data_IF_121107127419
#
_entry.id   IF_121107127419
#
_cell.length_a   1.000
_cell.length_b   1.000
_cell.length_c   1.000
_cell.angle_alpha   90.00
_cell.angle_beta   90.00
_cell.angle_gamma   90.00
#
_symmetry.space_group_name_H-M   'P 1'
#
loop_
_entity.id
_entity.type
_entity.pdbx_description
1 polymer ?
#
# COMPACT_ATOMS: atom_id res chain seq x y z
N UNK A 1 13.39 1.89 -3.60
CA UNK A 1 13.60 0.80 -2.84
C UNK A 1 12.05 0.29 -2.19
N UNK A 2 11.43 -0.96 -2.72
CA UNK A 2 10.16 -1.56 -1.86
C UNK A 2 10.74 -2.52 -1.22
N UNK A 3 10.77 -2.73 0.01
CA UNK A 3 10.25 -3.95 0.82
C UNK A 3 9.06 -4.50 0.78
N UNK A 4 8.50 -5.76 1.78
CA UNK A 4 7.36 -6.21 1.91
C UNK A 4 6.36 -5.61 3.00
N UNK A 5 5.40 -4.91 2.42
CA UNK A 5 4.58 -4.20 3.31
C UNK A 5 3.84 -5.21 4.60
N UNK A 6 3.72 -5.14 5.34
CA UNK A 6 3.03 -5.96 6.96
C UNK A 6 2.03 -5.52 7.63
N UNK A 7 0.72 -6.30 7.46
CA UNK A 7 -0.15 -6.36 8.25
C UNK A 7 -0.44 -5.97 10.05
N UNK A 8 -1.52 -4.61 9.23
CA UNK A 8 -1.03 -4.40 11.38
C UNK A 8 -2.03 -5.19 12.41
N UNK A 9 -2.29 -6.27 11.28
CA UNK A 9 -3.00 -7.37 12.19
C UNK A 9 -2.51 -9.12 11.85
N UNK A 10 -2.59 -9.91 12.98
CA UNK A 10 -2.01 -11.28 12.37
C UNK A 10 -2.74 -11.71 11.51
N UNK A 11 -2.17 -12.66 10.31
CA UNK A 11 -2.30 -13.66 9.43
C UNK A 11 -4.01 -13.93 9.67
N UNK A 12 -4.05 -14.73 10.50
CA UNK A 12 -5.78 -15.24 11.00
C UNK A 12 -6.81 -14.39 11.13
N UNK A 13 -6.61 -13.28 11.24
CA UNK A 13 -7.59 -12.29 11.73
C UNK A 13 -7.53 -11.53 10.14
N UNK A 14 -6.82 -11.68 9.37
CA UNK A 14 -6.66 -10.66 7.88
C UNK A 14 -7.12 -11.66 6.98
N UNK A 15 -6.93 -12.87 7.27
CA UNK A 15 -7.07 -13.84 5.98
C UNK A 15 -8.41 -14.57 6.23
N UNK A 16 -9.06 -15.32 5.36
CA UNK A 16 -10.12 -16.12 5.38
C UNK A 16 -10.61 -16.98 4.01
N UNK A 17 -10.83 -18.34 4.20
CA UNK A 17 -11.30 -19.15 2.88
C UNK A 17 -12.80 -19.17 2.33
N UNK A 18 -12.58 -18.51 0.95
CA UNK A 18 -13.76 -18.64 0.00
C UNK A 18 -13.63 -19.88 -0.21
N UNK A 19 -14.69 -20.63 0.44
CA UNK A 19 -15.27 -22.21 -0.16
C UNK A 19 -15.70 -22.10 -1.07
N UNK A 20 -15.61 -22.50 -2.70
CA UNK A 20 -16.70 -22.93 -3.77
C UNK A 20 -16.98 -24.12 -4.28
N UNK A 21 -17.65 -24.64 -5.39
CA UNK A 21 -17.62 -26.14 -6.05
C UNK A 21 -16.42 -26.16 -6.97
N UNK A 22 -15.48 -26.81 -6.63
CA UNK A 22 -15.00 -27.20 -8.16
C UNK A 22 -15.52 -27.82 -9.24
N UNK A 23 -14.71 -27.66 -10.71
CA UNK A 23 -15.38 -27.90 -11.61
C UNK A 23 -15.07 -29.34 -12.13
N UNK A 24 -15.07 -30.26 -12.65
CA UNK A 24 -14.60 -31.31 -13.76
C UNK A 24 -13.65 -31.16 -14.41
N UNK A 25 -12.88 -32.01 -14.69
CA UNK A 25 -11.29 -31.56 -15.96
C UNK A 25 -11.75 -31.03 -17.35
N UNK A 26 -13.21 -31.24 -17.44
CA UNK A 26 -14.33 -30.55 -18.56
C UNK A 26 -14.63 -28.83 -18.13
N UNK A 27 -14.32 -28.24 -17.01
CA UNK A 27 -14.52 -27.00 -16.85
C UNK A 27 -16.41 -27.00 -16.45
N UNK A 28 -17.18 -28.33 -16.41
CA UNK A 28 -18.15 -27.95 -16.40
C UNK A 28 -18.77 -28.39 -14.76
N UNK A 29 -20.05 -27.86 -14.20
CA UNK A 29 -20.29 -28.66 -12.75
C UNK A 29 -20.83 -29.63 -12.44
N UNK A 30 -21.03 -30.86 -13.52
CA UNK A 30 -21.70 -31.84 -13.83
C UNK A 30 -20.89 -32.94 -14.44
N UNK A 31 -20.54 -34.40 -14.26
CA UNK A 31 -19.89 -35.30 -14.55
C UNK A 31 -20.67 -35.65 -16.24
N UNK A 32 -19.82 -35.52 -17.40
CA UNK A 32 -20.53 -35.71 -18.33
C UNK A 32 -20.66 -37.48 -18.74
N UNK A 33 -20.70 -38.22 -18.37
CA UNK A 33 -20.62 -39.82 -18.53
C UNK A 33 -22.14 -39.72 -17.00
N UNK A 34 -22.03 -39.13 -16.25
CA UNK A 34 -23.16 -39.63 -14.67
C UNK A 34 -24.62 -38.21 -14.68
N UNK A 35 -23.88 -37.11 -15.00
CA UNK A 35 -24.90 -36.11 -14.84
C UNK A 35 -24.63 -35.53 -13.25
N UNK A 36 -23.95 -36.34 -12.74
CA UNK A 36 -24.23 -35.96 -11.39
C UNK A 36 -22.92 -34.87 -11.00
N UNK A 37 -23.87 -33.61 -10.03
CA UNK A 37 -22.65 -32.53 -10.11
C UNK A 37 -21.86 -32.72 -8.77
N UNK A 38 -20.73 -32.07 -8.94
CA UNK A 38 -19.78 -32.27 -8.81
C UNK A 38 -19.19 -32.14 -7.05
N UNK A 39 -19.06 -32.64 -6.57
CA UNK A 39 -18.60 -33.23 -4.97
C UNK A 39 -17.25 -32.53 -4.76
N UNK A 40 -16.72 -32.34 -5.54
CA UNK A 40 -15.44 -31.52 -5.27
C UNK A 40 -15.09 -30.10 -4.38
N UNK A 41 -14.37 -30.02 -3.77
CA UNK A 41 -14.70 -28.81 -3.04
C UNK A 41 -12.91 -28.23 -3.27
N UNK A 42 -13.22 -26.57 -3.55
CA UNK A 42 -11.99 -25.70 -4.27
C UNK A 42 -12.31 -24.72 -2.95
N UNK A 43 -10.94 -24.34 -2.51
CA UNK A 43 -10.42 -23.39 -1.36
C UNK A 43 -9.92 -22.11 -1.94
N UNK A 44 -10.46 -20.86 -1.94
CA UNK A 44 -9.54 -19.95 -2.46
C UNK A 44 -8.95 -18.82 -0.64
N UNK A 45 -7.11 -18.79 -0.45
CA UNK A 45 -7.61 -17.85 0.45
C UNK A 45 -7.30 -16.41 0.00
N UNK A 46 -8.52 -15.82 0.50
CA UNK A 46 -8.12 -14.13 0.38
C UNK A 46 -7.91 -13.19 1.83
N UNK A 47 -7.27 -12.44 1.36
CA UNK A 47 -7.19 -11.22 2.12
C UNK A 47 -8.77 -10.16 2.99
N UNK A 48 -9.03 -10.45 3.97
CA UNK A 48 -10.37 -9.79 4.66
C UNK A 48 -10.65 -8.01 4.44
N UNK A 49 -11.55 -7.95 3.74
CA UNK A 49 -11.88 -6.38 3.32
C UNK A 49 -11.41 -5.28 4.89
N UNK A 50 -10.93 -4.07 4.64
CA UNK A 50 -10.64 -3.64 6.15
C UNK A 50 -9.29 -3.47 6.49
N UNK A 51 -8.67 -4.76 5.91
CA UNK A 51 -7.31 -5.13 6.31
C UNK A 51 -6.15 -3.95 5.88
N UNK A 52 -5.42 -3.69 6.90
CA UNK A 52 -4.82 -2.19 6.95
C UNK A 52 -3.10 -3.12 6.68
N UNK A 53 -2.37 -2.65 5.85
CA UNK A 53 -1.22 -3.19 5.78
C UNK A 53 -0.01 -1.58 5.58
N UNK A 54 1.02 -1.78 6.03
CA UNK A 54 2.11 -0.57 5.94
C UNK A 54 3.10 -0.89 4.99
N UNK A 55 3.59 0.59 5.01
CA UNK A 55 5.02 0.56 3.89
C UNK A 55 5.17 1.34 3.47
N UNK A 56 6.86 1.72 3.04
CA UNK A 56 7.63 2.99 3.16
C UNK A 56 8.45 2.40 1.27
N UNK A 57 7.91 3.55 0.48
CA UNK A 57 8.31 3.65 -0.13
C UNK A 57 9.66 4.67 -0.26
N UNK A 58 11.01 4.11 -0.37
CA UNK A 58 12.22 4.63 -0.48
C UNK A 58 12.75 4.96 -1.69
N UNK A 59 12.61 6.35 -2.06
CA UNK A 59 12.94 7.57 -3.25
C UNK A 59 14.21 7.57 -3.11
N UNK A 60 15.07 7.81 -4.01
CA UNK A 60 16.72 8.09 -4.30
C UNK A 60 16.73 8.68 -5.33
N UNK A 61 17.84 10.09 -5.23
CA UNK A 61 17.95 11.24 -6.37
C UNK A 61 16.85 11.34 -7.59
N UNK A 62 15.64 12.11 -6.98
CA UNK A 62 15.01 12.20 -7.91
C UNK A 62 15.04 13.93 -7.63
N UNK A 63 14.77 14.26 -8.92
CA UNK A 63 13.91 15.58 -9.37
C UNK A 63 12.83 15.80 -8.42
N UNK A 64 12.43 16.91 -8.61
CA UNK A 64 10.66 17.35 -7.75
C UNK A 64 9.58 16.66 -8.77
N UNK A 65 10.05 16.82 -9.83
CA UNK A 65 9.15 15.70 -10.88
C UNK A 65 8.99 14.63 -11.39
N UNK A 66 10.01 13.93 -11.03
CA UNK A 66 9.96 12.46 -11.01
C UNK A 66 9.64 12.01 -9.61
N UNK A 67 9.49 12.49 -8.51
CA UNK A 67 9.13 12.66 -7.18
C UNK A 67 7.51 12.69 -7.26
N UNK A 68 7.02 13.73 -8.32
CA UNK A 68 5.53 13.61 -8.40
C UNK A 68 5.04 12.53 -9.06
N UNK A 69 5.76 12.16 -10.55
CA UNK A 69 5.30 11.32 -10.99
C UNK A 69 5.23 9.67 -10.20
N UNK A 70 6.29 9.52 -9.41
CA UNK A 70 6.31 8.63 -8.87
C UNK A 70 4.88 8.40 -7.54
N UNK A 71 4.69 9.39 -6.68
CA UNK A 71 3.60 9.77 -6.01
C UNK A 71 2.28 9.53 -6.63
N UNK A 72 2.22 10.42 -7.67
CA UNK A 72 1.32 10.44 -8.49
C UNK A 72 0.39 8.67 -8.68
N UNK A 73 1.45 8.12 -9.66
CA UNK A 73 1.25 6.55 -9.65
C UNK A 73 0.58 5.75 -8.43
N UNK A 74 1.24 6.37 -7.20
CA UNK A 74 1.32 5.40 -6.22
C UNK A 74 -0.24 5.54 -5.71
N UNK A 75 -0.44 7.12 -5.87
CA UNK A 75 -2.17 7.60 -5.92
C UNK A 75 -3.28 6.78 -6.54
N UNK A 76 -2.82 6.88 -7.46
CA UNK A 76 -3.70 6.23 -8.81
C UNK A 76 -4.00 4.79 -8.81
N UNK A 77 -2.73 3.99 -7.94
CA UNK A 77 -3.07 2.24 -7.96
C UNK A 77 -3.72 1.74 -7.14
N UNK A 78 -5.16 1.21 -7.35
CA UNK A 78 -6.02 0.76 -6.54
C UNK A 78 -6.53 -0.61 -6.76
N UNK A 79 -5.71 -1.44 -7.84
CA UNK A 79 -5.87 -3.11 -8.23
C UNK A 79 -4.96 -3.54 -7.83
N UNK A 80 -4.61 -4.41 -6.68
CA UNK A 80 -3.40 -5.39 -6.25
C UNK A 80 -3.22 -6.68 -6.21
N UNK A 81 -2.66 -7.73 -6.64
CA UNK A 81 -2.91 -8.91 -6.90
C UNK A 81 -2.44 -9.09 -8.19
N UNK A 82 -2.08 -10.31 -8.70
CA UNK A 82 -1.93 -11.12 -9.61
C UNK A 82 -3.14 -11.08 -10.65
N UNK A 83 -2.46 -10.93 -12.21
CA UNK A 83 -3.16 -10.79 -13.25
C UNK A 83 -4.55 -11.32 -13.99
N UNK A 84 -4.37 -12.44 -13.23
CA UNK A 84 -5.14 -13.82 -13.29
C UNK A 84 -6.44 -13.14 -12.43
N UNK A 85 -6.26 -13.57 -11.39
CA UNK A 85 -7.13 -13.26 -10.36
C UNK A 85 -7.88 -12.05 -10.13
N UNK A 86 -6.99 -10.29 -9.95
CA UNK A 86 -7.61 -9.00 -9.92
C UNK A 86 -8.92 -8.73 -9.01
N UNK A 87 -8.56 -9.61 -7.65
CA UNK A 87 -9.75 -9.90 -6.93
C UNK A 87 -9.73 -8.67 -5.68
N UNK A 88 -8.20 -7.87 -5.55
CA UNK A 88 -8.65 -6.76 -4.56
C UNK A 88 -8.79 -5.23 -5.00
N UNK A 89 -9.49 -4.72 -4.14
CA UNK A 89 -9.35 -3.16 -4.39
C UNK A 89 -8.38 -2.38 -2.86
N UNK A 90 -7.81 -1.92 -3.30
CA UNK A 90 -7.10 -1.25 -2.05
C UNK A 90 -6.70 0.11 -2.38
N UNK A 91 -6.75 1.25 -1.40
CA UNK A 91 -6.91 2.76 -1.45
C UNK A 91 -5.87 2.65 -0.67
N UNK A 92 -4.78 3.58 -1.31
CA UNK A 92 -3.47 4.12 -0.71
C UNK A 92 -3.84 5.27 0.10
N UNK A 93 -2.69 5.46 0.94
CA UNK A 93 -3.01 6.69 2.56
C UNK A 93 -1.65 6.80 2.80
N UNK A 94 -1.12 8.18 2.21
CA UNK A 94 0.56 9.16 2.57
C UNK A 94 -0.07 9.32 4.06
N UNK A 95 0.39 8.60 4.81
CA UNK A 95 0.49 8.67 6.33
C UNK A 95 1.70 9.46 6.75
N UNK A 96 3.19 9.28 6.00
CA UNK A 96 4.31 10.31 6.43
C UNK A 96 4.89 10.47 5.05
N UNK A 97 5.53 11.30 5.16
CA UNK A 97 7.00 11.52 4.24
C UNK A 97 8.08 12.00 5.10
N UNK A 98 9.14 11.51 4.80
CA UNK A 98 10.56 12.14 5.46
C UNK A 98 11.59 12.23 4.50
N UNK A 99 11.76 13.44 4.26
CA UNK A 99 13.37 13.53 3.66
C UNK A 99 14.34 13.24 4.63
N UNK A 100 15.79 12.46 4.15
CA UNK A 100 16.70 12.39 4.84
C UNK A 100 17.89 11.84 4.41
N UNK A 101 19.44 12.12 4.48
CA UNK A 101 20.44 11.73 4.01
C UNK A 101 20.44 10.47 3.86
N UNK A 102 20.36 9.36 5.23
CA UNK A 102 20.47 8.04 5.68
C UNK A 102 18.99 7.55 5.07
N UNK A 103 19.18 5.88 5.40
CA UNK A 103 18.52 5.24 5.54
C UNK A 103 17.62 5.30 6.81
N UNK A 104 16.59 5.15 6.65
CA UNK A 104 15.52 5.15 8.11
C UNK A 104 15.38 3.57 8.92
N UNK A 105 14.11 3.40 9.57
CA UNK A 105 13.53 2.00 9.99
C UNK A 105 12.47 1.53 8.38
N UNK A 106 12.91 0.02 9.08
CA UNK A 106 12.09 -0.83 8.49
C UNK A 106 10.55 -0.57 8.29
N UNK A 107 10.22 -1.17 7.49
CA UNK A 107 8.26 -1.60 7.27
C UNK A 107 8.14 -2.13 8.48
N UNK A 108 8.34 -3.40 8.98
CA UNK A 108 8.31 -4.13 10.28
C UNK A 108 8.46 -3.30 11.45
N UNK A 109 9.27 -2.22 11.56
CA UNK A 109 9.80 -1.72 12.60
C UNK A 109 8.53 -0.54 12.61
N UNK A 110 8.41 -0.35 11.64
CA UNK A 110 7.02 1.03 11.53
C UNK A 110 5.68 0.23 12.25
N UNK A 111 5.17 -1.39 11.50
CA UNK A 111 4.61 -1.69 11.61
C UNK A 111 4.03 -2.21 13.11
N UNK A 112 5.36 -2.88 13.49
CA UNK A 112 5.10 -3.07 15.13
C UNK A 112 4.77 -1.60 15.90
N UNK A 113 5.56 -0.89 15.63
CA UNK A 113 5.63 0.38 16.37
C UNK A 113 3.83 0.66 16.86
N UNK A 114 3.44 0.66 15.27
CA UNK A 114 2.35 1.44 14.90
C UNK A 114 1.06 0.13 16.02
N UNK A 115 1.26 -1.06 15.57
CA UNK A 115 1.01 -1.85 16.80
C UNK A 115 0.91 -1.88 17.89
N UNK A 116 1.77 -2.22 18.10
CA UNK A 116 1.91 -1.38 20.10
C UNK A 116 1.32 -0.27 20.37
N UNK A 117 1.15 0.77 19.67
CA UNK A 117 0.50 2.75 19.80
C UNK A 117 -1.14 2.07 19.81
N UNK A 118 -2.15 1.15 19.09
CA UNK A 118 -3.16 1.06 18.68
C UNK A 118 -3.41 -0.48 19.74
N UNK A 119 -2.85 -0.93 20.39
CA UNK A 119 -2.56 -2.16 21.13
C UNK A 119 -3.64 -1.23 22.59
N UNK A 120 -3.18 -0.07 23.14
CA UNK A 120 -3.51 0.49 24.09
C UNK A 120 -4.33 0.18 25.01
N UNK A 121 -3.42 -0.48 25.62
CA UNK A 121 -3.88 -1.72 26.74
C UNK A 121 -4.47 -2.95 26.42
N UNK A 122 -4.75 -2.98 25.50
CA UNK A 122 -5.24 -4.40 24.94
C UNK A 122 -4.31 -5.46 24.52
N UNK A 123 -4.72 -6.59 24.65
CA UNK A 123 -3.60 -7.71 24.10
C UNK A 123 -3.53 -7.49 22.52
N UNK A 124 -4.34 -7.35 21.49
CA UNK A 124 -4.19 -6.72 20.18
C UNK A 124 -5.43 -5.99 19.83
N UNK A 125 -4.89 -5.01 18.69
CA UNK A 125 -6.09 -4.35 18.23
C UNK A 125 -7.29 -4.36 17.49
N UNK A 126 -8.44 -3.68 17.56
CA UNK A 126 -9.18 -4.01 17.05
C UNK A 126 -9.96 -4.16 15.59
N UNK A 127 -10.50 -4.94 15.00
CA UNK A 127 -10.66 -5.32 13.67
C UNK A 127 -11.95 -5.38 12.93
N UNK A 128 -12.24 -4.44 11.93
CA UNK A 128 -11.80 -3.17 11.74
C UNK A 128 -10.56 -2.07 12.23
N UNK A 129 -9.62 -1.85 11.70
CA UNK A 129 -9.21 -0.44 12.26
C UNK A 129 -9.50 0.88 11.25
N UNK A 130 -9.94 2.08 11.94
CA UNK A 130 -9.77 3.15 11.81
C UNK A 130 -8.72 3.99 11.19
N UNK A 131 -8.96 4.40 9.87
CA UNK A 131 -7.65 5.38 9.69
C UNK A 131 -7.69 7.09 10.08
N UNK A 132 -8.56 6.98 11.33
CA UNK A 132 -8.60 8.29 11.90
C UNK A 132 -7.62 7.81 13.27
N UNK A 133 -7.47 6.61 13.45
CA UNK A 133 -6.82 5.97 15.01
C UNK A 133 -5.23 5.68 14.46
N UNK A 134 -5.64 4.93 12.85
CA UNK A 134 -3.96 4.67 12.05
C UNK A 134 -3.22 5.75 11.70
N UNK A 135 -3.59 6.90 11.23
CA UNK A 135 -2.84 8.03 10.61
C UNK A 135 -2.12 8.68 11.81
N UNK A 136 -2.54 8.95 12.55
CA UNK A 136 -1.69 9.43 14.09
C UNK A 136 -0.55 8.41 14.58
N UNK A 137 -1.07 7.37 14.69
CA UNK A 137 -0.46 5.97 15.47
C UNK A 137 1.02 6.13 14.35
N UNK A 138 1.10 6.23 12.98
CA UNK A 138 1.51 5.73 12.17
C UNK A 138 2.36 7.48 12.27
N UNK A 139 2.56 8.12 12.44
CA UNK A 139 3.25 9.50 12.44
C UNK A 139 4.02 9.71 13.92
N UNK A 140 3.33 9.91 15.09
CA UNK A 140 3.66 9.19 16.34
C UNK A 140 4.97 8.08 16.22
N UNK A 141 4.98 7.28 15.33
CA UNK A 141 5.80 5.91 15.18
C UNK A 141 6.79 6.29 14.58
N UNK A 142 6.61 7.28 13.33
CA UNK A 142 7.58 8.02 12.69
C UNK A 142 8.38 8.93 13.49
N UNK A 143 7.89 9.91 14.46
CA UNK A 143 8.67 10.62 15.25
C UNK A 143 9.45 9.44 16.04
N UNK A 144 8.65 8.62 16.62
CA UNK A 144 8.91 8.03 18.26
C UNK A 144 10.80 7.18 17.22
N UNK A 145 10.30 6.57 15.88
CA UNK A 145 11.50 5.86 15.67
C UNK A 145 13.00 6.74 14.69
N UNK A 146 12.75 7.54 14.23
CA UNK A 146 13.59 8.79 13.98
C UNK A 146 14.10 9.34 14.75
N UNK A 147 14.04 9.21 15.88
CA UNK A 147 14.88 10.15 17.31
C UNK A 147 16.10 8.74 17.17
N UNK A 148 16.03 7.62 16.69
CA UNK A 148 17.50 6.52 16.58
C UNK A 148 18.04 6.64 15.20
N UNK A 149 17.89 7.56 14.47
CA UNK A 149 18.66 7.57 13.05
C UNK A 149 19.30 8.21 13.59
N UNK A 150 20.34 7.74 12.99
CA UNK A 150 21.94 9.39 12.67
C UNK A 150 22.20 9.22 11.70
N UNK A 151 21.20 10.52 11.47
CA UNK A 151 21.48 11.38 9.80
C UNK A 151 20.19 12.45 10.31
N UNK A 152 20.31 12.79 9.28
CA UNK A 152 19.54 14.27 9.07
C UNK A 152 18.26 13.72 8.59
N UNK A 153 16.80 14.61 9.27
CA UNK A 153 16.13 14.33 8.86
C UNK A 153 14.93 15.27 8.67
N UNK A 154 14.03 15.29 7.86
CA UNK A 154 13.02 16.16 7.47
C UNK A 154 11.61 15.75 7.86
N UNK A 155 10.76 15.51 8.61
CA UNK A 155 9.33 15.01 8.83
C UNK A 155 8.45 16.18 8.66
N UNK A 156 7.61 15.99 7.21
CA UNK A 156 6.82 16.69 7.14
C UNK A 156 5.59 16.40 8.06
N UNK A 157 5.16 18.09 8.38
CA UNK A 157 4.13 18.26 8.72
C UNK A 157 2.67 17.64 8.09
N UNK A 158 1.51 17.32 8.72
CA UNK A 158 0.77 16.71 8.17
C UNK A 158 -0.15 17.32 7.10
N UNK A 159 -0.23 19.11 7.59
CA UNK A 159 -0.44 19.87 6.66
C UNK A 159 0.06 20.23 5.08
N UNK A 160 1.99 19.73 5.34
CA UNK A 160 2.30 19.77 3.96
C UNK A 160 2.05 18.39 3.54
N UNK A 161 1.51 17.74 3.66
CA UNK A 161 1.56 15.99 3.29
C UNK A 161 0.16 16.30 2.76
N UNK A 162 -0.77 17.00 3.45
CA UNK A 162 -2.16 17.02 2.89
C UNK A 162 -1.97 18.45 1.06
N UNK A 163 -1.19 19.05 1.55
CA UNK A 163 -0.57 20.24 0.54
C UNK A 163 0.00 19.57 -0.43
N UNK A 164 0.82 18.72 -0.53
CA UNK A 164 1.53 17.67 -1.42
C UNK A 164 0.78 16.85 -1.83
N UNK A 165 -0.30 16.14 -1.67
CA UNK A 165 -1.83 15.63 -2.07
C UNK A 165 -2.07 16.12 -2.98
N UNK A 166 -2.73 17.05 -2.53
CA UNK A 166 -3.41 18.44 -3.47
C UNK A 166 -2.77 18.40 -4.62
N UNK A 167 -1.47 19.04 -4.38
CA UNK A 167 -0.86 19.59 -5.51
C UNK A 167 -0.63 18.67 -6.62
N UNK A 168 -0.29 17.08 -6.54
CA UNK A 168 -0.13 16.28 -7.12
C UNK A 168 -1.66 15.49 -7.80
N UNK A 169 -2.72 15.93 -6.58
CA UNK A 169 -4.02 15.08 -7.59
C UNK A 169 -4.63 16.24 -8.41
N UNK A 170 -3.87 17.38 -8.15
CA UNK A 170 -4.55 18.86 -9.16
C UNK A 170 -3.90 18.54 -10.50
N UNK A 171 -2.35 18.02 -10.14
CA UNK A 171 -1.48 17.77 -11.78
C UNK A 171 -1.78 16.85 -12.06
N UNK A 172 -2.22 15.57 -11.75
CA UNK A 172 -3.03 14.19 -12.60
C UNK A 172 -4.48 14.93 -13.18
N UNK A 173 -4.96 15.40 -12.59
CA UNK A 173 -6.55 16.39 -12.83
C UNK A 173 -6.05 17.17 -14.40
N UNK A 174 -5.17 17.60 -14.77
CA UNK A 174 -4.50 18.07 -15.72
C UNK A 174 -3.87 17.48 -16.74
N UNK A 175 -4.66 16.78 -17.78
CA UNK A 175 -3.59 16.41 -19.16
C UNK A 175 -2.56 16.98 -19.48
N UNK A 176 -2.50 18.42 -19.90
CA UNK A 176 -1.90 19.29 -20.18
C UNK A 176 -0.66 19.00 -19.16
N UNK A 177 -0.52 19.57 -18.11
CA UNK A 177 0.25 19.42 -16.74
C UNK A 177 0.95 18.35 -16.57
N UNK A 178 0.42 17.10 -16.88
CA UNK A 178 1.09 15.62 -16.55
C UNK A 178 1.89 15.83 -18.04
N UNK A 179 1.77 16.45 -19.19
CA UNK A 179 2.36 16.41 -20.16
C UNK A 179 3.29 17.15 -20.12
N UNK A 180 3.45 18.02 -19.98
CA UNK A 180 4.37 19.00 -19.63
C UNK A 180 5.42 18.72 -18.34
N UNK A 181 4.96 18.14 -17.62
CA UNK A 181 6.08 17.80 -16.57
C UNK A 181 7.10 16.50 -17.10
N UNK A 182 6.02 15.47 -17.50
CA UNK A 182 7.48 14.49 -18.61
C UNK A 182 7.68 14.46 -19.39
N UNK A 183 7.71 15.53 -20.52
CA UNK A 183 8.41 16.03 -21.59
C UNK A 183 9.40 16.85 -20.59
N UNK A 184 9.47 17.69 -19.77
CA UNK A 184 10.39 18.37 -18.90
C UNK A 184 11.65 17.53 -18.28
N UNK A 185 11.02 16.26 -17.78
CA UNK A 185 11.62 15.23 -16.62
C UNK A 185 12.89 14.28 -18.19
N UNK A 186 11.72 14.12 -19.65
CA UNK A 186 12.08 13.63 -20.61
C UNK A 186 13.47 14.60 -20.88
N UNK A 187 13.78 15.64 -20.92
CA UNK A 187 14.87 16.38 -21.17
C UNK A 187 16.06 16.44 -20.43
N UNK A 188 15.39 16.24 -19.11
CA UNK A 188 16.96 16.23 -18.48
C UNK A 188 17.75 14.87 -18.61
N UNK A 189 17.10 14.09 -19.15
CA UNK A 189 18.22 12.54 -19.34
C UNK A 189 18.18 12.76 -21.03
N UNK A 190 18.37 13.36 -21.51
CA UNK A 190 18.48 13.36 -23.30
C UNK A 190 17.23 12.37 -23.76
N UNK A 191 17.85 12.70 -25.36
CA UNK A 191 16.79 11.68 -25.95
C UNK A 191 17.23 10.62 -25.84
N UNK A 192 16.28 9.40 -25.15
CA UNK A 192 16.36 8.43 -25.27
C UNK A 192 16.05 7.69 -26.97
N UNK A 193 17.16 7.22 -27.71
CA UNK A 193 17.08 7.10 -28.72
C UNK A 193 16.47 5.45 -28.96
#
# INVERSE_FOLDING_TARGET
VTDDAFSLHAAGTVTDLKQFNALFDNSTMRDPVTGQASTSIGTDEYVKPESIFLDIETLRDLTADEFRYVLGNILRSTRYGAISSRIGKVKNVVAGVVFSDCELFSNLELTQSVYDLLCNGAPEPDFPLSLNAVVPAVQSAIEALSKRVVGRLTILPAAEIDALIAEVSSLYGDAESVRAMLEATSKIYGAQG
#
